data_IF_929748503404
#
_entry.id   IF_929748503404
#
_cell.length_a   1.000
_cell.length_b   1.000
_cell.length_c   1.000
_cell.angle_alpha   90.00
_cell.angle_beta   90.00
_cell.angle_gamma   90.00
#
_symmetry.space_group_name_H-M   'P 1'
#
loop_
_entity.id
_entity.type
_entity.pdbx_description
1 polymer ?
#
# COMPACT_ATOMS: atom_id res chain seq x y z
N UNK A 1 -9.19 4.34 -11.39
CA UNK A 1 -10.18 4.88 -12.62
C UNK A 1 -9.51 4.94 -13.54
N UNK A 2 -9.89 4.47 -14.54
CA UNK A 2 -8.96 4.01 -15.70
C UNK A 2 -9.49 5.67 -17.12
N UNK A 3 -9.08 6.79 -17.31
CA UNK A 3 -9.12 7.41 -18.02
C UNK A 3 -8.01 7.31 -19.26
N UNK A 4 -8.30 6.88 -20.67
CA UNK A 4 -7.17 7.33 -21.53
C UNK A 4 -6.02 6.15 -21.27
N UNK A 5 -6.16 4.65 -20.78
CA UNK A 5 -4.99 3.75 -20.73
C UNK A 5 -3.81 4.37 -20.11
N UNK A 6 -4.09 5.00 -19.49
CA UNK A 6 -2.91 5.79 -18.16
C UNK A 6 -3.55 5.44 -17.10
N UNK A 7 -2.83 4.43 -16.10
CA UNK A 7 -2.82 4.45 -14.86
C UNK A 7 -2.88 5.85 -13.87
N UNK A 8 -3.86 6.63 -14.11
CA UNK A 8 -4.25 7.89 -13.44
C UNK A 8 -4.31 7.49 -12.02
N UNK A 9 -4.77 6.49 -11.59
CA UNK A 9 -4.96 6.49 -9.91
C UNK A 9 -3.63 5.86 -9.28
N UNK A 10 -2.81 6.25 -8.87
CA UNK A 10 -1.32 5.64 -7.46
C UNK A 10 -2.22 4.56 -7.22
N UNK A 11 -1.66 3.20 -6.96
CA UNK A 11 -2.19 2.24 -6.53
C UNK A 11 -2.26 2.99 -5.18
N UNK A 12 -3.64 2.56 -4.13
CA UNK A 12 -4.36 3.25 -3.00
C UNK A 12 -3.67 1.80 -2.36
N UNK A 13 -2.84 2.61 -1.22
CA UNK A 13 -1.83 2.01 -0.54
C UNK A 13 -3.16 1.24 0.64
N UNK A 14 -3.26 -0.02 0.77
CA UNK A 14 -4.07 -0.66 1.69
C UNK A 14 -3.55 -0.17 3.52
N UNK A 15 -4.39 0.58 4.36
CA UNK A 15 -4.21 0.52 5.48
C UNK A 15 -3.16 -0.56 6.00
N UNK A 16 -3.63 -1.58 5.94
CA UNK A 16 -2.78 -2.84 6.67
C UNK A 16 -1.46 -3.26 5.70
N UNK A 17 -1.33 -2.90 4.28
CA UNK A 17 -0.09 -2.54 3.73
C UNK A 17 0.71 -2.06 4.48
N UNK A 18 0.08 -0.93 4.19
CA UNK A 18 1.56 0.23 5.03
C UNK A 18 1.72 0.03 6.35
N UNK A 19 0.65 -0.57 7.58
CA UNK A 19 1.21 -0.85 8.60
C UNK A 19 2.62 -1.84 8.28
N UNK A 20 2.01 -2.88 7.51
CA UNK A 20 3.21 -3.61 7.39
C UNK A 20 4.44 -3.60 6.62
N UNK A 21 4.36 -2.65 6.02
CA UNK A 21 5.70 -1.94 5.22
C UNK A 21 6.40 -1.41 5.68
N UNK A 22 5.80 -0.98 7.15
CA UNK A 22 6.19 0.25 8.52
C UNK A 22 7.25 -1.16 9.09
N UNK A 23 6.48 -1.96 9.41
CA UNK A 23 7.25 -3.47 10.41
C UNK A 23 8.44 -3.70 9.44
N UNK A 24 8.11 -3.89 8.44
CA UNK A 24 9.55 -4.42 7.73
C UNK A 24 10.37 -3.41 7.33
N UNK A 25 9.89 -2.23 7.53
CA UNK A 25 11.13 -0.72 7.82
C UNK A 25 11.86 -0.89 8.76
N UNK A 26 11.25 -1.42 9.87
CA UNK A 26 11.28 -0.90 11.39
C UNK A 26 12.61 -2.13 11.39
N UNK A 27 12.37 -3.14 10.92
CA UNK A 27 13.39 -4.42 10.83
C UNK A 27 14.12 -4.59 9.53
N UNK A 28 14.53 -4.14 8.52
CA UNK A 28 15.24 -3.60 7.44
C UNK A 28 16.48 -4.88 7.42
N UNK A 29 17.40 -4.57 8.07
CA UNK A 29 18.18 -4.91 8.43
C UNK A 29 17.88 -6.65 8.60
N UNK A 30 16.97 -7.44 9.27
CA UNK A 30 16.96 -8.26 10.06
C UNK A 30 16.35 -9.47 8.78
N UNK A 31 15.41 -8.60 8.20
CA UNK A 31 14.82 -9.28 6.88
C UNK A 31 15.59 -8.84 5.29
N UNK A 32 16.43 -7.95 5.46
CA UNK A 32 17.50 -8.53 4.29
C UNK A 32 18.14 -9.36 4.51
N UNK A 33 18.41 -9.98 5.89
CA UNK A 33 19.52 -11.36 6.57
C UNK A 33 18.64 -12.28 6.73
N UNK A 34 16.74 -12.23 6.48
CA UNK A 34 16.50 -13.45 6.46
C UNK A 34 16.16 -13.73 5.17
N UNK A 35 15.90 -13.11 4.23
CA UNK A 35 15.89 -13.18 2.89
C UNK A 35 17.36 -13.92 2.24
N UNK A 36 18.23 -13.18 2.80
CA UNK A 36 19.68 -13.88 2.14
C UNK A 36 19.80 -15.44 2.83
N UNK A 37 19.42 -15.90 4.14
CA UNK A 37 19.76 -16.87 4.02
C UNK A 37 18.04 -18.09 4.21
N UNK A 38 17.46 -17.78 3.71
CA UNK A 38 16.57 -18.58 3.07
C UNK A 38 16.80 -19.59 2.18
N UNK A 39 15.98 -20.52 1.95
CA UNK A 39 16.67 -21.50 1.10
C UNK A 39 15.90 -21.61 -0.08
N UNK A 40 14.50 -21.00 0.02
CA UNK A 40 13.41 -20.46 -0.96
C UNK A 40 12.75 -19.53 -0.61
N UNK A 41 11.79 -19.25 -1.59
CA UNK A 41 10.86 -17.92 -1.48
C UNK A 41 9.48 -18.16 0.10
N UNK A 42 9.26 -19.27 -0.24
CA UNK A 42 8.03 -19.80 1.19
C UNK A 42 8.91 -19.68 2.23
N UNK A 43 10.28 -20.44 2.44
CA UNK A 43 11.18 -20.19 3.60
C UNK A 43 11.54 -18.75 4.21
N UNK A 44 11.84 -18.15 3.38
CA UNK A 44 11.90 -16.61 3.67
C UNK A 44 10.28 -16.31 4.29
N UNK A 45 9.75 -16.07 3.54
CA UNK A 45 8.13 -15.53 3.94
C UNK A 45 7.76 -16.11 5.18
N UNK A 46 7.75 -16.84 5.44
CA UNK A 46 7.72 -17.79 6.88
C UNK A 46 8.41 -17.19 7.57
N UNK A 47 10.08 -17.39 7.55
CA UNK A 47 10.47 -16.43 8.49
C UNK A 47 10.19 -15.38 8.87
N UNK A 48 10.16 -13.89 7.68
CA UNK A 48 9.91 -12.32 8.07
C UNK A 48 8.31 -12.80 8.56
N UNK A 49 7.59 -13.26 8.37
CA UNK A 49 5.69 -13.48 8.97
C UNK A 49 6.46 -14.03 10.27
N UNK A 50 7.36 -14.93 10.76
CA UNK A 50 7.51 -15.37 11.99
C UNK A 50 7.58 -14.27 12.72
N UNK A 51 9.02 -13.69 12.53
CA UNK A 51 9.35 -12.28 12.87
C UNK A 51 8.77 -11.09 13.27
N UNK A 52 7.88 -10.57 12.12
CA UNK A 52 6.69 -9.44 12.24
C UNK A 52 5.77 -9.83 12.97
N UNK A 53 4.95 -10.68 13.06
CA UNK A 53 4.04 -11.48 13.58
C UNK A 53 2.68 -10.89 12.16
N UNK A 54 3.25 -11.16 10.95
CA UNK A 54 2.25 -10.73 10.16
C UNK A 54 1.94 -11.77 9.16
N UNK A 55 1.08 -12.05 8.79
CA UNK A 55 1.03 -13.46 7.12
C UNK A 55 1.86 -13.21 6.22
N UNK A 56 2.24 -14.40 5.76
CA UNK A 56 2.87 -14.81 4.33
C UNK A 56 2.68 -13.97 3.33
N UNK A 57 1.00 -14.12 2.89
CA UNK A 57 0.55 -13.39 1.92
C UNK A 57 0.47 -11.82 2.20
N UNK A 58 0.81 -10.97 3.05
CA UNK A 58 0.72 -10.05 3.60
C UNK A 58 2.08 -9.13 3.28
N UNK A 59 3.20 -10.30 4.05
CA UNK A 59 4.40 -10.07 3.49
C UNK A 59 5.18 -10.11 1.79
N UNK A 60 4.65 -10.94 1.10
CA UNK A 60 4.48 -11.33 -0.07
C UNK A 60 4.43 -9.98 -0.79
N UNK A 61 2.99 -9.31 -0.32
CA UNK A 61 2.43 -8.18 -1.20
C UNK A 61 3.69 -7.01 -0.69
N UNK A 62 4.13 -7.10 0.62
CA UNK A 62 5.18 -5.60 1.07
C UNK A 62 6.47 -5.93 0.05
N UNK A 63 6.87 -7.40 -0.01
CA UNK A 63 8.12 -7.50 -1.24
C UNK A 63 8.14 -6.88 -2.44
N UNK A 64 6.47 -7.63 -2.85
CA UNK A 64 6.26 -6.78 -4.17
C UNK A 64 6.75 -5.29 -4.73
N UNK A 65 6.57 -4.50 -3.60
CA UNK A 65 6.59 -2.97 -3.57
C UNK A 65 8.04 -2.61 -4.03
N UNK A 66 7.85 -1.48 -4.89
CA UNK A 66 8.93 -0.75 -5.43
C UNK A 66 10.18 -0.46 -4.19
N UNK A 67 11.35 -0.75 -4.57
CA UNK A 67 12.22 -0.03 -3.08
C UNK A 67 12.37 1.10 -2.71
N UNK A 68 12.03 1.71 -3.84
CA UNK A 68 11.63 3.37 -3.43
C UNK A 68 10.53 3.51 -1.92
N UNK A 69 9.76 2.90 -1.86
CA UNK A 69 8.98 3.02 -0.69
C UNK A 69 9.95 3.05 0.45
N UNK A 70 10.78 2.35 1.02
CA UNK A 70 12.08 2.72 1.85
C UNK A 70 12.30 3.76 2.24
N UNK A 71 12.74 4.95 1.04
CA UNK A 71 13.21 6.09 1.55
C UNK A 71 12.28 6.79 2.34
N UNK A 72 12.88 8.04 2.99
CA UNK A 72 12.42 8.72 4.30
C UNK A 72 10.97 9.43 3.69
N UNK A 73 10.42 10.01 2.57
CA UNK A 73 9.62 10.77 1.77
C UNK A 73 8.67 10.10 1.56
N UNK A 74 8.81 8.54 1.49
CA UNK A 74 7.93 7.73 1.11
C UNK A 74 6.59 7.06 2.54
N UNK A 75 8.36 7.14 3.61
CA UNK A 75 7.68 6.47 5.02
C UNK A 75 7.13 7.49 5.54
N UNK A 76 6.63 8.83 5.17
CA UNK A 76 6.01 9.52 6.13
C UNK A 76 4.40 9.64 5.41
N UNK A 77 4.51 9.04 4.66
CA UNK A 77 3.04 9.19 3.62
C UNK A 77 2.68 7.74 4.10
N UNK A 78 3.21 6.44 4.35
CA UNK A 78 2.87 5.06 4.46
C UNK A 78 2.32 5.19 6.32
N UNK A 79 3.34 6.14 7.15
CA UNK A 79 2.87 6.62 8.50
C UNK A 79 1.31 6.82 8.55
N UNK A 80 1.36 7.94 7.26
CA UNK A 80 -0.06 8.74 7.67
C UNK A 80 -1.27 7.83 7.07
N UNK A 81 -1.15 7.02 6.32
CA UNK A 81 -2.24 5.85 5.38
C UNK A 81 -2.15 4.70 6.62
N UNK A 82 -1.18 4.29 7.30
CA UNK A 82 -0.99 3.28 8.54
C UNK A 82 -1.88 3.88 9.66
N UNK A 83 -1.98 4.92 9.73
CA UNK A 83 -2.40 5.61 11.15
C UNK A 83 -4.30 6.10 11.05
N UNK A 84 -4.64 5.80 9.46
CA UNK A 84 -5.87 5.96 9.50
C UNK A 84 -6.69 5.25 9.78
N UNK A 85 -7.72 5.25 10.93
CA UNK A 85 -8.45 4.30 11.03
C UNK A 85 -9.40 3.98 9.85
N UNK A 86 -8.97 3.05 8.81
CA UNK A 86 -10.23 2.76 8.06
C UNK A 86 -11.73 3.71 7.57
N UNK A 87 -11.08 4.78 7.48
CA UNK A 87 -11.81 6.02 7.20
C UNK A 87 -13.08 5.60 5.96
N UNK A 88 -13.81 5.27 5.99
CA UNK A 88 -14.95 5.04 4.93
C UNK A 88 -14.47 5.80 3.24
N UNK A 89 -14.57 4.30 3.06
CA UNK A 89 -15.21 4.24 1.47
C UNK A 89 -15.96 4.83 1.01
N UNK A 90 -16.66 5.67 1.33
CA UNK A 90 -18.07 6.60 0.67
C UNK A 90 -17.71 6.29 -0.93
N UNK A 91 -18.43 5.28 -1.76
CA UNK A 91 -18.83 5.67 -2.82
C UNK A 91 -18.58 6.91 -3.84
N UNK A 92 -17.68 7.65 -4.33
CA UNK A 92 -17.52 8.84 -5.20
C UNK A 92 -18.38 8.71 -6.37
N UNK A 93 -19.97 8.43 -6.29
CA UNK A 93 -20.44 8.59 -7.51
C UNK A 93 -21.60 9.53 -7.77
N UNK A 94 -21.09 10.67 -7.57
CA UNK A 94 -22.77 12.12 -7.90
C UNK A 94 -21.31 12.79 -8.70
N UNK A 95 -21.92 12.66 -9.99
CA UNK A 95 -21.79 13.47 -10.63
C UNK A 95 -22.11 14.66 -10.57
N UNK A 96 -21.86 15.77 -11.08
CA UNK A 96 -22.59 17.83 -10.49
C UNK A 96 -23.04 17.77 -11.99
N UNK A 97 -24.26 17.62 -11.66
CA UNK A 97 -25.39 18.07 -12.47
C UNK A 97 -24.85 19.52 -11.99
N UNK A 98 -24.61 20.54 -13.00
CA UNK A 98 -24.50 21.94 -13.32
C UNK A 98 -24.53 22.72 -14.44
N UNK A 99 -25.59 23.15 -15.08
CA UNK A 99 -25.64 23.75 -16.37
C UNK A 99 -26.17 23.29 -17.54
N UNK A 100 -27.98 23.63 -17.41
CA UNK A 100 -27.91 24.12 -19.11
C UNK A 100 -29.46 25.32 -18.33
N UNK A 101 -28.76 26.28 -18.47
CA UNK A 101 -29.40 27.62 -19.55
C UNK A 101 -30.67 27.66 -20.24
N UNK A 102 -31.25 28.52 -19.30
CA UNK A 102 -31.87 29.27 -20.54
C UNK A 102 -33.27 28.86 -21.20
N UNK A 103 -33.99 29.58 -21.24
CA UNK A 103 -35.14 30.21 -22.36
C UNK A 103 -36.06 29.68 -22.77
N UNK A 104 -37.14 29.85 -22.42
CA UNK A 104 -38.55 30.52 -23.77
C UNK A 104 -39.87 30.81 -22.79
N UNK A 105 -40.20 31.32 -22.86
CA UNK A 105 -41.29 32.45 -23.02
C UNK A 105 -42.49 31.94 -21.85
#
# INVERSE_FOLDING_TARGET
MTVNGEITSPPEIDSGLAAAALAVFAHRHEVVHLLYAATDEPDALARIGGLLKVDEATIARVLDQPLRWMLPQFRSELETIAAAPEAMTAPADQPPADLESAAVK
#
